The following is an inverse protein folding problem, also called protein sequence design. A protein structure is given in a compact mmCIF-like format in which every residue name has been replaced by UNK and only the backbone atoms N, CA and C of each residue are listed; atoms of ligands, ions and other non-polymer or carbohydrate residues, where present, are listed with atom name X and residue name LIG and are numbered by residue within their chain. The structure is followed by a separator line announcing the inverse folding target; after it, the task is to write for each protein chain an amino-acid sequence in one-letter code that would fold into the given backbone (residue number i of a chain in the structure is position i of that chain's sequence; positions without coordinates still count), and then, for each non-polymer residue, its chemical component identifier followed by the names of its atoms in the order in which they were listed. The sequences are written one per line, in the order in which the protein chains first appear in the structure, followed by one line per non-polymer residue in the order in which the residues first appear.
data_IF_080066918590
#
_entry.id   IF_080066918590
#
_cell.length_a   1.000
_cell.length_b   1.000
_cell.length_c   1.000
_cell.angle_alpha   90.00
_cell.angle_beta   90.00
_cell.angle_gamma   90.00
#
_symmetry.space_group_name_H-M   'P 1'
#
loop_
_entity.id
_entity.type
_entity.pdbx_description
1 polymer ?
#
# COMPACT_ATOMS: atom_id res chain seq x y z
N UNK A 1 10.44 6.49 27.04
CA UNK A 1 11.08 7.72 26.52
C UNK A 1 10.39 8.48 25.61
N UNK A 2 9.37 9.39 25.42
CA UNK A 2 8.58 9.84 24.64
C UNK A 2 9.29 10.95 23.63
N UNK A 3 9.30 9.98 22.18
CA UNK A 3 9.68 10.97 21.39
C UNK A 3 8.15 11.16 20.48
N UNK A 4 8.31 12.32 21.54
CA UNK A 4 6.60 13.18 21.44
C UNK A 4 7.53 14.21 19.78
N UNK A 5 6.59 14.28 18.97
CA UNK A 5 5.70 15.05 17.63
C UNK A 5 7.56 15.60 16.79
N UNK A 6 7.55 15.35 15.76
CA UNK A 6 8.11 15.32 14.70
C UNK A 6 6.87 16.34 13.66
N UNK A 7 5.88 16.76 13.84
CA UNK A 7 5.23 17.46 13.42
C UNK A 7 4.77 18.56 13.35
N UNK A 8 5.71 19.72 14.45
CA UNK A 8 6.00 20.88 14.44
C UNK A 8 6.97 21.82 14.02
N UNK A 9 6.89 21.41 12.66
CA UNK A 9 7.92 23.04 12.05
C UNK A 9 7.37 23.28 10.71
N UNK A 10 5.79 23.19 10.63
CA UNK A 10 5.00 23.67 9.32
C UNK A 10 5.83 25.44 8.99
N UNK A 11 6.47 25.29 8.24
CA UNK A 11 7.19 26.44 7.69
C UNK A 11 6.35 27.31 7.42
N UNK A 12 5.84 28.54 7.96
CA UNK A 12 5.21 29.71 7.89
C UNK A 12 5.49 30.60 6.58
N UNK A 13 4.62 29.52 5.45
CA UNK A 13 5.06 29.90 4.18
C UNK A 13 3.98 30.68 3.64
N UNK A 14 4.00 32.00 4.22
CA UNK A 14 3.29 32.89 4.02
C UNK A 14 2.88 32.74 2.64
N UNK A 15 1.59 33.08 2.48
CA UNK A 15 0.29 32.35 1.34
C UNK A 15 0.29 33.64 0.68
N UNK A 16 0.21 33.83 -0.93
CA UNK A 16 0.20 35.13 -1.47
C UNK A 16 -0.97 35.14 -2.22
N UNK A 17 -1.78 35.97 -2.61
CA UNK A 17 -3.12 36.02 -3.64
C UNK A 17 -1.81 35.87 -5.31
N UNK A 18 -2.04 34.80 -6.24
CA UNK A 18 -1.37 34.72 -7.22
C UNK A 18 -1.92 35.72 -8.28
N UNK A 19 -3.04 37.23 -8.06
CA UNK A 19 -3.03 38.08 -9.04
C UNK A 19 -2.67 39.45 -8.33
N UNK A 20 -2.13 39.36 -7.21
CA UNK A 20 -2.21 40.31 -6.80
C UNK A 20 -1.12 40.58 -5.50
N UNK A 21 -0.64 39.62 -4.81
CA UNK A 21 0.94 39.43 -4.18
C UNK A 21 0.17 39.80 -2.52
N UNK A 22 -1.10 40.29 -2.50
CA UNK A 22 -1.40 40.33 -1.10
C UNK A 22 -1.39 39.31 -0.37
N UNK A 23 -0.08 39.14 0.83
CA UNK A 23 -0.26 37.94 1.59
C UNK A 23 -1.76 37.74 2.34
N UNK A 24 -1.76 36.68 2.78
CA UNK A 24 -2.76 36.05 3.75
C UNK A 24 -2.26 36.29 5.09
N UNK A 25 -3.16 37.24 5.77
CA UNK A 25 -2.90 37.65 7.12
C UNK A 25 -4.28 37.87 7.76
N UNK A 26 -4.21 37.88 8.86
CA UNK A 26 -5.52 37.77 9.95
C UNK A 26 -6.85 38.46 9.75
N UNK A 27 -6.74 39.28 8.35
CA UNK A 27 -8.16 39.76 7.87
C UNK A 27 -8.08 39.62 6.65
N UNK A 28 -7.58 39.11 6.01
CA UNK A 28 -7.66 39.06 4.33
C UNK A 28 -7.04 36.95 4.49
N UNK A 29 -8.75 36.07 3.93
CA UNK A 29 -8.58 34.70 3.74
C UNK A 29 -8.24 34.61 2.33
N UNK A 30 -7.48 33.95 1.90
CA UNK A 30 -7.09 33.76 0.67
C UNK A 30 -8.11 32.26 -0.04
N UNK A 31 -8.54 32.21 -1.28
CA UNK A 31 -9.22 31.37 -1.45
C UNK A 31 -8.52 30.05 -2.51
N UNK A 32 -8.54 29.17 -2.55
CA UNK A 32 -7.92 28.29 -3.27
C UNK A 32 -8.53 28.07 -4.67
N UNK A 33 -7.83 27.85 -5.78
CA UNK A 33 -8.17 27.62 -7.03
C UNK A 33 -9.15 26.21 -6.80
N UNK A 34 -10.12 25.93 -6.90
CA UNK A 34 -11.14 24.51 -7.01
C UNK A 34 -10.83 23.73 -8.16
N UNK A 35 -10.61 24.16 -9.08
CA UNK A 35 -10.07 22.84 -10.51
C UNK A 35 -8.25 22.71 -10.28
N UNK A 36 -7.54 23.63 -9.70
CA UNK A 36 -6.08 22.96 -9.79
C UNK A 36 -5.68 22.93 -8.57
N UNK A 37 -6.06 23.35 -7.45
CA UNK A 37 -5.64 23.14 -6.09
C UNK A 37 -4.31 24.06 -5.52
N UNK A 38 -3.87 24.51 -6.69
CA UNK A 38 -2.41 24.99 -6.48
C UNK A 38 -2.28 26.72 -6.12
N UNK A 39 -2.97 27.57 -6.63
CA UNK A 39 -2.97 28.99 -6.58
C UNK A 39 -4.14 29.59 -5.87
N UNK A 40 -4.21 30.45 -4.97
CA UNK A 40 -5.13 31.33 -3.95
C UNK A 40 -5.60 32.55 -4.70
N UNK A 41 -6.34 32.96 -4.06
CA UNK A 41 -7.01 34.55 -4.32
C UNK A 41 -7.43 35.35 -3.23
N UNK A 42 -7.07 36.06 -2.78
CA UNK A 42 -7.76 37.04 -1.93
C UNK A 42 -9.63 37.29 -1.98
N UNK A 43 -9.78 37.14 -3.56
CA UNK A 43 -11.10 37.54 -3.80
C UNK A 43 -11.36 36.78 -5.63
N UNK A 44 -12.79 36.67 -5.83
CA UNK A 44 -12.81 36.69 -7.12
C UNK A 44 -12.64 37.55 -8.35
N UNK A 45 -12.68 38.74 -7.73
CA UNK A 45 -12.01 39.52 -9.03
C UNK A 45 -10.61 38.90 -9.44
N UNK A 46 -9.78 39.26 -7.87
CA UNK A 46 -8.12 38.48 -8.68
C UNK A 46 -8.15 36.70 -9.27
N UNK A 47 -9.03 36.32 -8.34
CA UNK A 47 -9.31 34.97 -9.80
C UNK A 47 -9.94 35.30 -11.02
N UNK A 48 -10.63 36.21 -11.70
CA UNK A 48 -10.95 36.73 -13.07
C UNK A 48 -9.88 37.16 -13.77
N UNK A 49 -9.18 38.04 -13.06
CA UNK A 49 -7.82 39.12 -13.26
C UNK A 49 -6.87 37.91 -13.92
N UNK A 50 -6.34 37.00 -12.85
CA UNK A 50 -4.91 35.82 -13.36
C UNK A 50 -5.65 34.86 -14.58
N UNK A 51 -6.96 34.79 -14.57
CA UNK A 51 -7.16 33.41 -15.81
C UNK A 51 -6.88 33.35 -17.06
N UNK A 52 -6.34 34.70 -17.39
CA UNK A 52 -5.90 34.53 -19.13
C UNK A 52 -4.33 33.80 -18.66
N UNK A 53 -3.58 33.82 -17.75
CA UNK A 53 -2.56 33.86 -17.66
C UNK A 53 -2.18 32.41 -16.75
N UNK A 54 -3.38 32.01 -15.50
CA UNK A 54 -3.41 30.82 -14.62
C UNK A 54 -3.60 29.54 -16.24
N UNK A 55 -4.74 30.07 -16.81
CA UNK A 55 -5.83 28.99 -17.74
C UNK A 55 -4.70 27.65 -18.07
N UNK A 56 -3.43 27.73 -18.78
CA UNK A 56 -3.21 26.64 -19.16
C UNK A 56 -2.45 25.25 -18.01
N UNK A 57 -2.23 26.23 -17.40
CA UNK A 57 -1.39 25.65 -16.01
C UNK A 57 -2.42 24.79 -14.96
N UNK A 58 -3.70 25.56 -15.12
CA UNK A 58 -4.98 25.11 -14.38
C UNK A 58 -5.62 24.24 -14.96
N UNK A 59 -5.70 23.87 -16.24
CA UNK A 59 -5.96 23.26 -17.36
C UNK A 59 -4.70 21.81 -16.66
N UNK A 60 -4.03 22.02 -16.85
CA UNK A 60 -2.91 21.04 -16.93
C UNK A 60 -3.23 20.00 -15.43
N UNK A 61 -2.96 20.73 -14.40
CA UNK A 61 -2.99 20.45 -12.62
C UNK A 61 -3.79 19.78 -12.61
N UNK A 62 -4.91 20.13 -13.20
CA UNK A 62 -6.44 19.80 -13.04
C UNK A 62 -6.72 18.70 -13.74
N UNK A 63 -5.95 18.25 -14.81
CA UNK A 63 -5.87 16.53 -15.06
C UNK A 63 -4.91 15.50 -14.50
N UNK A 64 -3.95 16.13 -13.91
CA UNK A 64 -2.86 15.46 -13.11
C UNK A 64 -3.22 15.79 -11.78
N UNK A 65 -4.46 15.95 -11.21
CA UNK A 65 -5.23 15.95 -10.18
C UNK A 65 -6.12 14.24 -10.09
N UNK A 66 -7.03 14.66 -11.47
CA UNK A 66 -7.94 13.86 -11.85
C UNK A 66 -7.12 12.44 -12.03
N UNK A 67 -6.08 12.65 -12.87
CA UNK A 67 -5.20 11.20 -12.58
C UNK A 67 -4.52 10.68 -11.51
N UNK A 68 -4.33 11.51 -10.44
CA UNK A 68 -4.19 10.95 -8.96
C UNK A 68 -5.08 10.30 -8.34
N UNK A 69 -6.29 11.15 -8.23
CA UNK A 69 -7.97 10.13 -7.91
C UNK A 69 -7.93 9.33 -8.85
N UNK A 70 -7.77 9.34 -9.47
CA UNK A 70 -8.26 7.56 -10.50
C UNK A 70 -7.48 6.25 -10.02
N UNK A 71 -5.97 6.63 -10.16
CA UNK A 71 -4.73 6.12 -10.61
C UNK A 71 -3.89 6.09 -9.03
N UNK A 72 -4.55 6.47 -8.10
CA UNK A 72 -3.85 6.03 -7.00
C UNK A 72 -3.71 4.87 -5.90
N UNK A 73 -3.11 4.58 -6.02
CA UNK A 73 -3.59 3.08 -5.10
C UNK A 73 -3.22 3.10 -3.62
N UNK A 74 -4.42 2.69 -3.17
CA UNK A 74 -4.62 2.72 -1.78
C UNK A 74 -3.57 2.16 -0.60
N UNK A 75 -2.92 2.29 0.29
CA UNK A 75 -2.08 2.09 1.34
C UNK A 75 -2.07 0.57 1.94
N UNK A 76 -3.34 0.15 1.53
CA UNK A 76 -3.32 -1.49 1.90
C UNK A 76 -4.05 -2.01 1.07
N UNK A 77 -3.83 -3.24 0.94
CA UNK A 77 -4.79 -4.37 0.13
C UNK A 77 -5.65 -4.86 0.88
N UNK A 78 -6.98 -5.51 0.57
CA UNK A 78 -7.48 -6.77 1.30
C UNK A 78 -6.50 -7.62 1.97
N UNK A 79 -5.81 -8.25 1.20
CA UNK A 79 -4.72 -8.84 1.24
C UNK A 79 -3.86 -8.99 2.66
N UNK A 80 -3.76 -7.83 2.80
CA UNK A 80 -3.08 -6.71 4.47
C UNK A 80 -1.85 -6.75 3.64
N UNK A 81 -0.65 -6.77 4.58
CA UNK A 81 0.76 -6.37 4.57
C UNK A 81 1.34 -8.18 4.81
N UNK A 82 2.39 -8.05 4.12
CA UNK A 82 3.77 -8.95 4.49
C UNK A 82 4.32 -9.00 6.15
N UNK A 83 4.10 -9.72 7.13
CA UNK A 83 4.43 -9.53 8.29
C UNK A 83 5.74 -9.72 8.15
N UNK A 84 6.82 -9.44 7.57
CA UNK A 84 7.61 -9.43 7.70
C UNK A 84 8.33 -7.75 7.37
N UNK A 85 8.20 -7.44 6.48
CA UNK A 85 8.33 -6.06 5.99
C UNK A 85 7.49 -5.25 5.96
N UNK A 86 5.64 -5.49 6.31
CA UNK A 86 4.90 -4.68 6.58
C UNK A 86 4.87 -3.66 5.11
N UNK A 87 5.12 -4.15 4.11
CA UNK A 87 4.61 -3.79 3.00
C UNK A 87 3.45 -4.17 2.42
N UNK A 88 2.31 -3.89 1.52
CA UNK A 88 1.27 -4.32 1.14
C UNK A 88 1.73 -5.51 0.26
N UNK A 89 0.90 -7.09 0.67
CA UNK A 89 0.93 -7.55 -0.67
C UNK A 89 0.46 -7.82 -1.80
N UNK A 90 1.05 -8.03 -3.03
CA UNK A 90 0.89 -7.44 -4.26
C UNK A 90 -0.48 -8.39 -4.62
N UNK A 91 -1.62 -8.12 -5.24
CA UNK A 91 -2.77 -8.34 -6.16
C UNK A 91 -2.19 -9.74 -6.93
N UNK A 92 -0.87 -9.32 -7.32
CA UNK A 92 -0.59 -10.94 -8.13
C UNK A 92 -0.06 -11.94 -7.46
N UNK A 93 -1.17 -13.11 -7.41
CA UNK A 93 -0.79 -14.02 -6.71
C UNK A 93 0.44 -14.63 -6.63
N UNK A 94 1.25 -14.73 -7.79
CA UNK A 94 2.54 -15.27 -8.10
C UNK A 94 3.51 -14.03 -7.35
N UNK A 95 3.58 -13.21 -6.62
CA UNK A 95 4.17 -12.23 -5.67
C UNK A 95 4.43 -12.59 -4.45
N UNK A 96 3.06 -13.51 -3.58
CA UNK A 96 3.47 -13.86 -2.61
C UNK A 96 3.09 -15.63 -2.32
N UNK A 97 4.02 -15.85 -1.35
CA UNK A 97 3.37 -17.16 -1.07
C UNK A 97 2.96 -17.47 0.60
N UNK A 98 2.19 -18.69 0.77
CA UNK A 98 1.37 -19.11 1.60
C UNK A 98 2.58 -20.07 2.31
N UNK A 99 3.44 -19.89 3.42
CA UNK A 99 3.65 -21.09 4.31
C UNK A 99 2.82 -21.97 4.42
N UNK A 100 3.45 -23.27 4.10
CA UNK A 100 2.15 -24.27 4.76
C UNK A 100 2.26 -24.48 6.48
N UNK A 101 3.76 -24.22 7.17
CA UNK A 101 3.95 -24.44 8.72
C UNK A 101 3.01 -23.62 9.86
N UNK A 102 3.02 -22.00 8.94
CA UNK A 102 2.35 -21.00 10.14
C UNK A 102 1.00 -20.16 9.46
N UNK A 103 0.47 -20.61 7.46
CA UNK A 103 -0.31 -19.75 7.19
C UNK A 103 -0.21 -18.64 6.92
N UNK A 104 1.31 -18.17 6.91
CA UNK A 104 1.00 -16.55 7.12
C UNK A 104 1.77 -16.49 4.99
N UNK A 105 0.77 -15.19 4.51
CA UNK A 105 1.40 -14.78 3.36
C UNK A 105 2.41 -14.33 3.33
N UNK A 106 3.60 -14.50 2.86
CA UNK A 106 4.92 -13.89 2.32
C UNK A 106 4.89 -12.95 1.42
N UNK A 107 5.27 -11.77 0.94
CA UNK A 107 5.88 -11.41 -0.06
C UNK A 107 7.10 -12.40 -0.80
N UNK A 108 7.57 -12.25 -2.13
CA UNK A 108 8.26 -13.35 -2.84
C UNK A 108 9.41 -12.38 -2.28
N UNK A 109 9.81 -11.17 -2.26
CA UNK A 109 10.86 -10.45 -1.97
C UNK A 109 11.40 -10.97 -0.72
N UNK A 110 10.57 -11.17 0.55
CA UNK A 110 11.24 -11.91 2.02
C UNK A 110 11.38 -12.97 1.25
N UNK A 111 10.29 -14.42 0.58
CA UNK A 111 10.80 -15.45 0.69
C UNK A 111 12.00 -15.62 -0.07
N UNK A 112 12.80 -15.01 -1.29
CA UNK A 112 13.75 -14.80 -1.93
C UNK A 112 15.14 -14.25 -0.62
N UNK A 113 15.04 -13.39 0.03
CA UNK A 113 15.97 -12.52 0.44
C UNK A 113 16.41 -13.89 1.66
N UNK A 114 15.13 -14.81 1.81
CA UNK A 114 15.55 -16.16 3.17
C UNK A 114 16.37 -16.79 2.56
N UNK A 115 16.27 -17.32 1.59
CA UNK A 115 16.88 -18.30 0.70
C UNK A 115 18.01 -17.86 0.06
N UNK A 116 18.31 -16.65 -0.27
CA UNK A 116 19.75 -15.73 -0.26
C UNK A 116 20.47 -16.06 1.03
N UNK A 117 19.84 -15.89 2.16
CA UNK A 117 20.73 -16.10 3.56
C UNK A 117 21.05 -17.69 3.87
N UNK A 118 19.64 -18.69 3.67
CA UNK A 118 20.24 -20.42 3.80
C UNK A 118 20.91 -20.84 2.70
N UNK A 119 20.87 -20.15 1.10
CA UNK A 119 21.90 -20.42 0.53
C UNK A 119 24.19 -19.92 1.12
N UNK A 120 23.97 -19.05 1.23
CA UNK A 120 25.15 -18.29 1.67
C UNK A 120 25.53 -18.74 3.37
N UNK A 121 24.44 -19.22 4.16
CA UNK A 121 25.13 -20.24 5.17
C UNK A 121 25.25 -21.67 5.27
N UNK A 122 24.77 -21.96 3.69
CA UNK A 122 24.70 -23.30 3.67
C UNK A 122 23.72 -24.19 4.59
N UNK A 123 22.78 -23.57 5.57
CA UNK A 123 22.17 -24.09 5.75
C UNK A 123 20.48 -24.71 5.82
N UNK A 124 19.42 -25.42 7.09
CA UNK A 124 18.33 -26.17 5.98
C UNK A 124 17.45 -25.29 5.44
N UNK A 125 16.55 -25.51 4.70
CA UNK A 125 15.32 -24.49 3.73
C UNK A 125 14.19 -24.45 5.11
N UNK A 126 14.10 -23.20 5.57
CA UNK A 126 13.29 -22.72 6.51
C UNK A 126 11.83 -21.59 6.24
N UNK A 127 11.03 -21.75 6.81
CA UNK A 127 10.24 -20.73 6.80
C UNK A 127 10.92 -19.26 6.95
N UNK A 128 10.39 -18.45 6.04
CA UNK A 128 11.12 -16.80 6.34
C UNK A 128 10.70 -16.04 7.69
N UNK A 129 9.39 -16.59 7.77
CA UNK A 129 8.90 -15.78 9.09
C UNK A 129 9.17 -16.17 10.41
N UNK A 130 8.51 -18.09 10.64
CA UNK A 130 8.86 -18.58 12.05
C UNK A 130 9.66 -19.83 12.17
N UNK A 131 10.58 -19.56 10.73
CA UNK A 131 11.89 -20.71 10.88
C UNK A 131 11.64 -21.98 10.66
N UNK A 132 10.22 -22.64 11.13
CA UNK A 132 10.26 -23.79 10.80
C UNK A 132 10.78 -24.40 9.73
N UNK A 133 11.45 -25.88 9.74
CA UNK A 133 11.90 -26.53 8.63
C UNK A 133 10.75 -26.58 7.07
N UNK A 134 11.05 -26.34 6.08
CA UNK A 134 10.51 -26.80 4.67
C UNK A 134 10.18 -28.75 4.69
N UNK A 135 9.02 -28.34 4.52
CA UNK A 135 8.24 -29.75 4.39
C UNK A 135 9.33 -30.92 3.06
N UNK A 136 9.73 -31.83 3.29
CA UNK A 136 10.24 -32.43 2.63
C UNK A 136 9.64 -33.41 1.39
N UNK A 137 8.61 -33.47 1.17
CA UNK A 137 7.75 -33.91 0.55
C UNK A 137 6.41 -33.00 0.39
N UNK A 138 5.36 -33.55 -0.98
CA UNK A 138 4.21 -33.07 -1.08
C UNK A 138 3.12 -33.70 0.12
N UNK A 139 3.24 -34.34 -0.07
CA UNK A 139 2.29 -35.01 1.22
C UNK A 139 2.77 -34.51 2.52
N UNK A 140 3.68 -34.01 2.85
CA UNK A 140 3.89 -33.60 3.99
C UNK A 140 3.76 -32.12 4.37
N UNK A 141 3.71 -31.61 3.34
CA UNK A 141 3.20 -29.94 3.19
C UNK A 141 1.83 -29.84 3.05
N UNK A 142 1.10 -30.72 2.53
CA UNK A 142 -0.58 -31.77 2.23
C UNK A 142 -0.86 -31.19 3.95
N UNK A 143 0.16 -32.55 4.49
CA UNK A 143 -0.34 -32.83 6.18
C UNK A 143 -0.36 -31.45 6.70
N UNK A 144 0.51 -30.66 6.62
CA UNK A 144 0.98 -29.73 7.20
C UNK A 144 -0.13 -28.42 6.79
N UNK A 145 -0.38 -28.04 5.77
CA UNK A 145 -1.66 -27.31 5.79
C UNK A 145 -2.53 -27.73 6.10
N UNK A 146 -3.79 -29.03 5.78
CA UNK A 146 -4.58 -29.73 6.56
C UNK A 146 -4.77 -29.45 7.85
N UNK A 147 -3.38 -29.22 8.85
CA UNK A 147 -3.58 -29.29 10.39
C UNK A 147 -3.72 -27.55 10.88
N UNK A 148 -3.37 -27.14 9.74
CA UNK A 148 -3.48 -25.49 9.82
C UNK A 148 -5.09 -25.45 9.56
N UNK A 149 -5.71 -26.09 8.69
CA UNK A 149 -6.68 -25.40 8.05
C UNK A 149 -8.13 -25.92 9.17
N UNK A 150 -7.95 -26.67 10.44
CA UNK A 150 -8.09 -26.68 11.54
C UNK A 150 -8.26 -25.60 12.74
N UNK A 151 -6.96 -24.66 12.31
CA UNK A 151 -6.69 -24.20 13.64
C UNK A 151 -6.94 -22.89 13.35
N UNK A 152 -6.50 -22.06 11.73
CA UNK A 152 -6.40 -20.81 10.94
C UNK A 152 -7.37 -20.60 10.02
N UNK A 153 -8.47 -19.65 10.30
CA UNK A 153 -9.49 -19.42 8.81
C UNK A 153 -8.68 -18.87 7.88
N UNK A 154 -7.32 -18.37 7.48
CA UNK A 154 -7.00 -18.11 6.77
C UNK A 154 -6.46 -19.05 6.09
N UNK A 155 -5.75 -20.35 6.40
CA UNK A 155 -5.94 -21.54 5.36
C UNK A 155 -6.46 -22.28 5.51
N UNK A 156 -7.99 -22.34 5.84
CA UNK A 156 -9.19 -22.72 5.08
C UNK A 156 -9.35 -21.99 4.01
N UNK A 157 -9.50 -20.30 4.03
CA UNK A 157 -9.74 -19.50 3.03
C UNK A 157 -9.24 -20.20 2.09
N UNK A 158 -8.19 -20.27 1.89
CA UNK A 158 -7.26 -20.63 0.46
C UNK A 158 -6.86 -21.94 0.41
N UNK A 159 -7.79 -22.72 1.13
CA UNK A 159 -7.67 -23.95 0.58
C UNK A 159 -9.06 -24.21 0.03
N UNK A 160 -9.75 -23.58 0.01
CA UNK A 160 -11.05 -23.17 -0.47
C UNK A 160 -10.79 -22.67 -1.67
N UNK A 161 -10.26 -21.30 -1.95
CA UNK A 161 -9.85 -21.05 -3.33
C UNK A 161 -8.95 -21.64 -4.12
N UNK A 162 -8.08 -22.33 -3.84
CA UNK A 162 -7.33 -23.97 -4.35
C UNK A 162 -8.11 -24.55 -4.81
N UNK A 163 -8.89 -25.35 -4.45
CA UNK A 163 -9.97 -26.59 -4.27
C UNK A 163 -11.25 -25.95 -5.68
N UNK A 164 -11.56 -24.81 -5.51
CA UNK A 164 -12.34 -24.17 -6.15
C UNK A 164 -11.76 -23.95 -7.69
N UNK A 165 -10.45 -23.74 -7.89
CA UNK A 165 -9.83 -23.27 -9.10
C UNK A 165 -9.10 -24.66 -9.60
N UNK A 166 -9.39 -25.68 -8.76
CA UNK A 166 -9.19 -27.27 -9.66
C UNK A 166 -10.36 -27.55 -10.16
N UNK A 167 -11.40 -26.92 -9.23
CA UNK A 167 -12.70 -27.28 -9.52
C UNK A 167 -13.17 -28.71 -8.85
N UNK A 168 -12.71 -28.98 -7.62
CA UNK A 168 -12.96 -29.94 -6.94
C UNK A 168 -13.64 -29.03 -6.07
N UNK A 169 -14.98 -29.89 -5.76
CA UNK A 169 -16.29 -29.01 -4.95
C UNK A 169 -16.56 -30.45 -3.92
N UNK A 170 -16.07 -31.45 -3.99
CA UNK A 170 -16.54 -32.32 -3.56
C UNK A 170 -16.04 -32.71 -2.13
N UNK A 171 -14.65 -32.27 -1.77
CA UNK A 171 -13.83 -32.69 -0.69
C UNK A 171 -13.75 -31.45 -0.14
N UNK A 172 -15.06 -30.74 0.39
CA UNK A 172 -15.08 -29.36 1.05
C UNK A 172 -15.04 -29.87 2.86
N UNK A 173 -15.25 -30.46 3.32
CA UNK A 173 -15.14 -30.97 4.86
C UNK A 173 -14.29 -32.21 5.42
#
# INVERSE_FOLDING_TARGET
MSTKNLEEEADDMMMYCASCGTAEVDDIKLKTCTACKSVRYCSVKCQKKHRPQHKQACKKRAAELHDEILFKQPESTNEGGCPICCLPISLDQKKSTMMSCCSKVICEGCVYSNDIRIYQASLERTCPFCRHPAPKSKEEEEKNIMKRVQADPVAMVQIGLRRNEAGDYDDAF
#
